data_IF_674283093696
#
_entry.id   IF_674283093696
#
_cell.length_a   1.000
_cell.length_b   1.000
_cell.length_c   1.000
_cell.angle_alpha   90.00
_cell.angle_beta   90.00
_cell.angle_gamma   90.00
#
_symmetry.space_group_name_H-M   'P 1'
#
loop_
_entity.id
_entity.type
_entity.pdbx_description
1 polymer ?
#
# COMPACT_ATOMS: atom_id res chain seq x y z
N UNK A 1 6.45 30.36 61.71
CA UNK A 1 6.54 28.75 61.43
C UNK A 1 5.25 28.48 60.42
N UNK A 2 4.26 28.80 60.88
CA UNK A 2 2.79 28.22 59.81
C UNK A 2 3.37 28.33 58.12
N UNK A 3 4.20 29.89 57.93
CA UNK A 3 3.99 29.46 56.38
C UNK A 3 4.83 28.90 55.62
N UNK A 4 6.17 28.04 56.30
CA UNK A 4 7.11 26.87 55.58
C UNK A 4 6.37 25.95 54.93
N UNK A 5 5.00 25.20 56.51
CA UNK A 5 4.43 24.28 56.03
C UNK A 5 3.71 24.54 55.10
N UNK A 6 3.19 25.33 54.11
CA UNK A 6 2.28 25.58 53.26
C UNK A 6 2.76 25.44 51.68
N UNK A 7 4.38 26.09 51.91
CA UNK A 7 4.86 25.86 50.80
C UNK A 7 5.77 24.41 50.65
N UNK A 8 5.88 23.71 51.41
CA UNK A 8 6.42 22.13 51.16
C UNK A 8 5.01 21.35 50.60
N UNK A 9 3.75 21.89 51.28
CA UNK A 9 2.74 21.19 50.82
C UNK A 9 2.45 21.44 49.33
N UNK A 10 2.33 22.42 48.98
CA UNK A 10 2.52 22.64 47.01
C UNK A 10 3.41 22.08 46.69
N UNK A 11 4.54 22.15 46.62
CA UNK A 11 5.25 21.10 46.42
C UNK A 11 5.35 19.72 46.48
N UNK A 12 4.33 18.84 46.62
CA UNK A 12 4.17 17.94 47.19
C UNK A 12 2.96 17.58 45.97
N UNK A 13 2.27 18.48 46.14
CA UNK A 13 0.53 18.31 44.88
C UNK A 13 1.20 18.72 43.77
N UNK A 14 2.35 19.34 42.94
CA UNK A 14 2.73 19.70 41.84
C UNK A 14 3.33 18.21 41.13
N UNK A 15 3.55 17.07 41.88
CA UNK A 15 4.46 15.76 41.78
C UNK A 15 3.41 15.12 41.14
N UNK A 16 2.20 15.34 41.46
CA UNK A 16 1.07 14.43 41.64
C UNK A 16 0.46 14.05 40.07
N UNK A 17 0.45 15.62 39.57
CA UNK A 17 0.26 15.22 38.26
C UNK A 17 1.13 14.90 37.21
N UNK A 18 0.80 13.48 37.04
CA UNK A 18 1.50 12.46 36.42
C UNK A 18 0.93 12.53 35.44
N UNK A 19 2.19 13.62 34.28
CA UNK A 19 2.22 13.96 32.70
C UNK A 19 2.29 12.16 32.55
N UNK A 20 0.97 11.66 31.41
CA UNK A 20 1.03 10.62 30.70
C UNK A 20 1.99 11.13 29.90
N UNK A 21 3.13 11.10 29.78
CA UNK A 21 4.27 10.57 28.67
C UNK A 21 3.92 9.50 27.60
N UNK A 22 2.84 9.65 26.71
CA UNK A 22 2.90 8.22 25.66
C UNK A 22 3.87 8.28 25.10
N UNK A 23 5.03 7.33 25.11
CA UNK A 23 6.54 7.94 23.96
C UNK A 23 5.34 7.69 22.97
N UNK A 24 6.09 7.96 21.65
CA UNK A 24 5.58 8.43 20.27
C UNK A 24 5.81 7.11 19.66
N UNK A 25 6.64 5.81 20.28
CA UNK A 25 6.60 4.67 20.58
C UNK A 25 5.91 3.63 21.32
N UNK A 26 4.58 3.57 21.45
CA UNK A 26 3.25 3.21 21.87
C UNK A 26 3.41 2.28 21.29
N UNK A 27 4.09 0.90 20.84
CA UNK A 27 3.61 -0.58 20.29
C UNK A 27 3.62 -1.82 21.11
N UNK A 28 2.05 -2.23 21.07
CA UNK A 28 1.86 -3.51 21.86
C UNK A 28 3.07 -4.98 21.05
N UNK A 29 3.52 -5.64 21.69
CA UNK A 29 3.97 -6.84 21.13
C UNK A 29 3.03 -7.78 20.41
N UNK A 30 2.97 -7.77 19.46
CA UNK A 30 2.03 -9.12 18.15
C UNK A 30 2.40 -10.21 18.33
N UNK A 31 1.26 -11.33 18.45
CA UNK A 31 1.95 -12.82 18.45
C UNK A 31 0.95 -13.28 17.74
N UNK A 32 1.29 -14.16 16.79
CA UNK A 32 0.64 -14.61 15.47
C UNK A 32 1.13 -16.07 15.98
N UNK A 33 0.04 -17.16 16.34
CA UNK A 33 0.63 -18.96 16.32
C UNK A 33 1.67 -19.22 17.78
N UNK A 34 1.50 -17.96 18.62
CA UNK A 34 3.08 -18.11 19.43
C UNK A 34 4.05 -17.68 19.00
N UNK A 35 4.44 -17.17 17.78
CA UNK A 35 5.54 -16.42 17.05
C UNK A 35 5.71 -15.08 16.92
N UNK A 36 6.21 -14.06 17.57
CA UNK A 36 6.55 -12.69 17.99
C UNK A 36 7.16 -12.08 16.72
N UNK A 37 6.11 -11.35 15.73
CA UNK A 37 6.08 -9.86 15.10
C UNK A 37 6.34 -8.74 15.44
N UNK A 38 7.15 -7.55 14.82
CA UNK A 38 7.70 -6.72 15.12
C UNK A 38 6.39 -5.03 14.14
N UNK A 39 5.52 -6.17 13.23
CA UNK A 39 4.58 -5.59 12.81
C UNK A 39 3.30 -6.30 13.00
N UNK A 40 2.27 -6.31 12.57
CA UNK A 40 0.89 -6.73 12.26
C UNK A 40 1.18 -7.75 11.09
N UNK A 41 1.41 -9.14 10.85
CA UNK A 41 1.09 -9.34 9.72
C UNK A 41 0.31 -9.16 8.82
N UNK A 42 0.60 -8.81 7.31
CA UNK A 42 -0.28 -9.24 6.33
C UNK A 42 -1.08 -10.49 5.69
N UNK A 43 -2.18 -10.89 6.27
CA UNK A 43 -2.79 -11.92 5.74
C UNK A 43 -4.53 -11.75 6.09
N UNK A 44 -5.16 -12.97 5.37
CA UNK A 44 -6.40 -13.12 5.23
C UNK A 44 -7.21 -12.86 6.82
N UNK A 45 -7.72 -11.94 6.92
CA UNK A 45 -8.52 -11.72 8.14
C UNK A 45 -9.64 -13.10 8.41
N UNK A 46 -10.40 -13.97 7.50
CA UNK A 46 -11.13 -15.20 7.08
C UNK A 46 -10.33 -16.41 7.87
N UNK A 47 -8.86 -15.98 7.80
CA UNK A 47 -7.82 -16.94 8.72
C UNK A 47 -7.68 -17.02 10.29
N UNK A 48 -8.47 -15.78 10.87
CA UNK A 48 -7.95 -15.50 12.35
C UNK A 48 -9.12 -16.37 12.94
N UNK A 49 -8.91 -17.37 14.19
CA UNK A 49 -9.52 -18.30 14.47
C UNK A 49 -9.84 -17.39 16.18
N UNK A 50 -8.99 -16.92 16.80
CA UNK A 50 -9.37 -15.98 17.76
C UNK A 50 -8.35 -14.71 18.15
N UNK A 51 -8.72 -13.88 18.67
CA UNK A 51 -7.52 -12.70 19.61
C UNK A 51 -7.48 -12.14 20.86
N UNK A 52 -7.03 -12.56 21.65
CA UNK A 52 -6.31 -11.80 23.35
C UNK A 52 -5.86 -11.03 22.84
N UNK A 53 -5.70 -9.95 23.95
CA UNK A 53 -5.03 -8.88 24.93
C UNK A 53 -5.16 -9.21 26.35
N UNK A 54 -3.00 -9.05 26.41
CA UNK A 54 -3.04 -9.22 27.88
C UNK A 54 -2.01 -7.52 28.07
N UNK A 55 -2.63 -7.08 29.40
CA UNK A 55 -2.22 -5.63 29.33
C UNK A 55 -1.50 -5.62 30.67
N UNK A 56 -1.27 -7.07 31.16
CA UNK A 56 -0.70 -7.23 33.09
C UNK A 56 0.40 -7.89 32.94
N UNK A 57 1.28 -7.64 32.23
CA UNK A 57 2.98 -7.46 31.66
C UNK A 57 3.24 -6.66 31.86
N UNK A 58 4.29 -7.03 33.55
CA UNK A 58 4.82 -5.57 33.78
C UNK A 58 6.12 -5.45 33.04
N UNK A 59 6.61 -6.25 32.18
CA UNK A 59 7.97 -6.46 31.07
C UNK A 59 7.59 -5.79 29.66
N UNK A 60 6.48 -5.75 29.31
CA UNK A 60 5.61 -5.08 28.28
C UNK A 60 4.06 -4.37 28.66
N UNK A 61 4.75 -2.91 28.80
CA UNK A 61 3.94 -2.13 29.49
C UNK A 61 2.86 -1.68 28.72
N UNK A 62 2.75 -1.92 27.21
CA UNK A 62 2.22 -1.26 26.04
C UNK A 62 0.95 -2.80 26.01
N UNK A 63 1.78 -3.73 26.37
CA UNK A 63 0.75 -4.89 26.35
C UNK A 63 0.65 -5.93 25.16
N UNK A 64 0.49 -6.97 25.32
CA UNK A 64 0.90 -8.71 24.29
C UNK A 64 -0.91 -8.54 23.50
N UNK A 65 -0.70 -8.55 22.23
CA UNK A 65 -1.93 -9.31 20.87
C UNK A 65 -1.60 -10.46 20.76
N UNK A 66 -1.99 -11.50 20.96
CA UNK A 66 -2.19 -12.74 20.87
C UNK A 66 -2.91 -12.87 19.59
N UNK A 67 -2.73 -13.54 18.59
CA UNK A 67 -3.70 -13.86 17.59
C UNK A 67 -3.64 -15.38 17.41
N UNK A 68 -4.31 -16.04 16.94
CA UNK A 68 -4.71 -17.33 17.13
C UNK A 68 -4.95 -17.33 15.84
N UNK A 69 -4.04 -18.23 14.47
CA UNK A 69 -5.55 -18.69 13.36
C UNK A 69 -5.68 -19.90 13.21
N UNK A 70 -6.84 -19.70 12.54
CA UNK A 70 -7.42 -21.55 12.01
C UNK A 70 -6.81 -22.60 11.91
N UNK A 71 -5.48 -21.87 10.84
CA UNK A 71 -4.94 -23.21 10.48
C UNK A 71 -3.30 -22.84 10.25
N UNK A 72 -2.47 -22.46 11.49
CA UNK A 72 -1.53 -22.20 11.55
C UNK A 72 -0.59 -22.90 10.65
N UNK A 73 -0.54 -23.95 10.27
CA UNK A 73 0.13 -25.03 9.24
C UNK A 73 0.11 -24.06 7.72
N UNK A 74 -0.87 -24.03 7.34
CA UNK A 74 -1.29 -23.00 6.07
C UNK A 74 -0.92 -21.68 5.74
N UNK A 75 0.04 -20.91 6.87
CA UNK A 75 0.35 -19.41 6.99
C UNK A 75 1.95 -19.47 6.29
N UNK A 76 2.11 -19.13 5.53
CA UNK A 76 3.00 -19.07 4.75
C UNK A 76 4.20 -17.73 4.75
N UNK A 77 4.34 -16.94 5.91
CA UNK A 77 4.66 -15.57 5.96
C UNK A 77 6.05 -15.17 5.39
N UNK A 78 6.30 -14.86 3.95
CA UNK A 78 7.12 -14.12 3.51
C UNK A 78 7.53 -12.95 4.23
N UNK A 79 9.32 -12.69 4.15
CA UNK A 79 9.12 -11.29 4.58
C UNK A 79 9.66 -10.74 2.87
N UNK A 80 10.00 -8.90 2.69
CA UNK A 80 10.63 -8.36 1.63
C UNK A 80 11.60 -9.28 0.91
N UNK A 81 12.81 -9.74 1.89
CA UNK A 81 13.53 -10.39 1.34
C UNK A 81 13.52 -11.94 0.34
N UNK A 82 12.27 -12.67 0.86
CA UNK A 82 11.99 -13.84 0.09
C UNK A 82 11.36 -13.23 -1.20
N UNK A 83 10.05 -11.84 -1.04
CA UNK A 83 9.73 -11.69 -1.97
C UNK A 83 10.81 -11.08 -3.10
N UNK A 84 11.80 -10.23 -2.69
CA UNK A 84 12.57 -10.22 -3.93
C UNK A 84 13.35 -11.25 -4.48
N UNK A 85 13.79 -11.70 -3.23
CA UNK A 85 14.88 -13.16 -4.12
C UNK A 85 13.49 -13.79 -5.55
N UNK A 86 12.61 -14.10 -5.13
CA UNK A 86 11.34 -14.70 -6.41
C UNK A 86 11.21 -13.89 -7.45
N UNK A 87 11.67 -12.16 -7.28
CA UNK A 87 10.97 -11.53 -8.35
C UNK A 87 12.11 -10.64 -9.20
N UNK A 88 12.98 -10.40 -8.32
CA UNK A 88 14.05 -9.73 -9.28
C UNK A 88 15.59 -10.62 -8.97
N UNK A 89 16.22 -10.11 -10.27
CA UNK A 89 17.06 -10.62 -10.76
C UNK A 89 18.76 -10.65 -9.73
N UNK A 90 18.68 -8.90 -10.04
CA UNK A 90 19.45 -8.78 -9.12
C UNK A 90 19.26 -7.75 -7.58
N UNK A 91 19.63 -8.70 -6.81
CA UNK A 91 19.19 -7.90 -5.54
C UNK A 91 20.27 -6.86 -5.22
N UNK A 92 21.19 -6.31 -5.81
CA UNK A 92 21.76 -5.23 -5.48
C UNK A 92 20.92 -3.98 -6.01
N UNK A 93 20.17 -3.74 -6.50
CA UNK A 93 19.62 -2.43 -7.55
C UNK A 93 18.90 -1.59 -6.32
N UNK A 94 18.80 -0.38 -5.85
CA UNK A 94 17.78 0.40 -5.30
C UNK A 94 16.58 -0.05 -5.49
N UNK A 95 15.38 -0.53 -4.48
CA UNK A 95 14.11 -0.85 -4.91
C UNK A 95 13.44 -0.17 -3.67
N UNK A 96 12.42 0.47 -4.08
CA UNK A 96 11.04 1.33 -3.59
C UNK A 96 10.37 -0.26 -3.44
N UNK A 97 9.76 -0.43 -2.20
CA UNK A 97 8.90 -1.35 -1.72
C UNK A 97 7.42 -0.65 -1.66
N UNK A 98 6.53 -0.94 -2.38
CA UNK A 98 5.14 -0.60 -2.09
C UNK A 98 4.07 -1.86 -2.01
N UNK A 99 2.97 -1.30 -1.25
CA UNK A 99 1.74 -2.79 -0.80
C UNK A 99 0.49 -1.72 -1.08
N UNK A 100 0.13 -2.21 -2.04
CA UNK A 100 -1.45 -1.58 -2.69
C UNK A 100 -1.40 -0.19 -3.69
N UNK A 101 0.15 -0.31 -3.67
CA UNK A 101 0.48 1.31 -4.20
C UNK A 101 0.35 1.91 -3.23
N UNK A 102 0.71 1.64 -1.51
CA UNK A 102 1.34 2.58 -0.73
C UNK A 102 2.67 2.02 -0.66
N UNK A 103 3.80 3.17 -0.16
CA UNK A 103 5.38 3.31 0.12
C UNK A 103 5.13 1.98 1.33
N UNK A 104 5.77 0.93 1.65
CA UNK A 104 5.82 0.07 2.64
C UNK A 104 7.29 1.03 3.26
N UNK A 105 7.06 1.93 4.92
CA UNK A 105 7.92 2.34 5.56
C UNK A 105 9.06 1.56 6.75
N UNK A 106 7.93 0.41 7.09
CA UNK A 106 8.86 -0.49 7.93
C UNK A 106 9.11 -1.80 7.07
N UNK A 107 10.19 -1.87 6.15
CA UNK A 107 10.71 -3.13 5.13
C UNK A 107 11.20 -4.33 6.07
N UNK A 108 11.68 -4.42 6.73
CA UNK A 108 12.40 -4.93 8.14
C UNK A 108 11.44 -6.07 8.63
N UNK A 109 10.45 -5.51 9.51
CA UNK A 109 9.64 -6.24 10.11
C UNK A 109 8.35 -6.97 9.23
N UNK A 110 8.11 -6.16 8.06
CA UNK A 110 7.13 -6.44 6.77
C UNK A 110 6.86 -8.29 6.76
N UNK A 111 6.02 -8.39 6.89
CA UNK A 111 5.53 -9.94 6.58
C UNK A 111 3.88 -10.20 6.08
N UNK A 112 3.94 -11.37 5.25
CA UNK A 112 2.68 -11.20 3.79
C UNK A 112 2.37 -12.57 4.01
N UNK A 113 1.32 -13.43 4.25
CA UNK A 113 0.80 -14.75 3.84
C UNK A 113 1.07 -14.82 1.94
N UNK A 114 1.65 -15.77 2.06
CA UNK A 114 2.04 -15.95 0.38
C UNK A 114 0.15 -16.03 -0.36
N UNK A 115 -0.58 -16.56 0.53
CA UNK A 115 -1.49 -16.70 -0.23
C UNK A 115 -2.32 -15.54 -0.02
N UNK A 116 -1.92 -14.73 0.46
CA UNK A 116 -2.17 -13.32 0.57
C UNK A 116 -2.14 -12.28 -0.58
N UNK A 117 -1.00 -12.74 -1.17
CA UNK A 117 -0.14 -11.90 -2.65
C UNK A 117 -1.40 -12.16 -3.86
N UNK A 118 -2.06 -11.21 -4.45
CA UNK A 118 -2.20 -11.36 -6.18
C UNK A 118 -1.64 -11.74 -6.70
N UNK A 119 -0.84 -10.47 -6.74
CA UNK A 119 0.60 -10.20 -7.69
C UNK A 119 1.50 -9.46 -7.26
N UNK A 120 3.07 -9.36 -7.96
CA UNK A 120 3.50 -8.55 -7.68
C UNK A 120 3.86 -7.98 -8.77
N UNK A 121 4.13 -6.50 -9.04
CA UNK A 121 4.52 -5.65 -10.04
C UNK A 121 6.00 -5.18 -9.88
N UNK A 122 6.73 -4.86 -10.96
CA UNK A 122 8.00 -4.76 -11.20
C UNK A 122 8.01 -3.80 -12.25
N UNK A 123 8.15 -2.67 -11.47
CA UNK A 123 8.79 -1.68 -12.65
C UNK A 123 9.69 -0.97 -12.76
N UNK A 124 10.85 -1.08 -14.08
CA UNK A 124 12.18 -0.52 -13.77
C UNK A 124 12.06 1.36 -14.14
N UNK A 125 12.54 1.99 -13.63
CA UNK A 125 12.91 3.31 -13.76
C UNK A 125 13.18 3.86 -15.13
N UNK A 126 13.93 3.17 -15.75
CA UNK A 126 13.64 3.19 -17.34
C UNK A 126 12.79 2.76 -18.12
N UNK A 127 11.69 2.07 -17.24
CA UNK A 127 10.00 1.71 -18.35
C UNK A 127 9.66 3.27 -17.90
N UNK A 128 9.50 4.39 -17.49
CA UNK A 128 8.93 5.61 -16.96
C UNK A 128 9.69 6.97 -17.47
N UNK A 129 8.89 7.55 -18.28
CA UNK A 129 10.02 9.10 -18.92
C UNK A 129 10.67 10.19 -17.51
N UNK A 130 9.73 9.92 -16.64
CA UNK A 130 10.56 10.68 -15.32
C UNK A 130 11.29 10.01 -14.48
N UNK A 131 10.82 8.93 -13.97
CA UNK A 131 12.16 7.99 -13.52
C UNK A 131 13.91 7.34 -14.45
N UNK A 132 13.12 7.57 -16.08
CA UNK A 132 14.32 6.83 -17.04
C UNK A 132 15.25 8.06 -16.99
N UNK A 133 14.56 9.51 -16.37
CA UNK A 133 15.59 10.65 -16.68
C UNK A 133 16.16 10.85 -15.50
N UNK A 134 15.61 10.54 -13.72
CA UNK A 134 16.18 10.62 -12.72
C UNK A 134 16.85 9.56 -11.73
N UNK A 135 16.37 8.45 -11.79
CA UNK A 135 16.92 7.57 -11.13
C UNK A 135 16.56 6.32 -12.04
N UNK A 136 17.18 5.84 -13.18
CA UNK A 136 17.11 4.93 -14.14
C UNK A 136 17.42 3.48 -13.58
N UNK A 137 18.10 3.47 -12.74
CA UNK A 137 18.49 2.12 -11.58
C UNK A 137 17.21 1.69 -10.96
N UNK A 138 16.44 2.65 -10.29
CA UNK A 138 15.77 2.23 -9.85
C UNK A 138 14.67 1.19 -10.10
N UNK A 139 14.78 0.29 -8.82
CA UNK A 139 13.64 -0.95 -9.64
C UNK A 139 12.10 -0.12 -7.84
N UNK A 140 11.34 -0.39 -8.85
CA UNK A 140 10.39 -0.41 -7.80
C UNK A 140 9.21 -1.89 -8.15
N UNK A 141 9.23 -2.13 -6.53
CA UNK A 141 7.98 -3.46 -6.60
C UNK A 141 6.61 -3.51 -5.74
N UNK A 142 6.06 -3.64 -6.06
CA UNK A 142 4.68 -3.52 -5.93
C UNK A 142 3.70 -4.38 -5.74
N UNK A 143 3.70 -5.39 -4.19
CA UNK A 143 3.28 -6.06 -3.85
C UNK A 143 1.59 -6.03 -3.78
N UNK A 144 0.77 -6.77 -4.89
CA UNK A 144 -0.82 -6.35 -5.13
C UNK A 144 -1.28 -7.89 -4.32
N UNK A 145 -2.23 -7.18 -2.68
CA UNK A 145 -3.01 -8.05 -1.95
C UNK A 145 -3.97 -8.88 -2.78
N UNK A 146 -4.46 -9.77 -2.37
CA UNK A 146 -5.70 -10.51 -2.82
C UNK A 146 -7.16 -9.78 -1.74
N UNK A 147 -7.81 -8.65 -2.22
CA UNK A 147 -8.67 -7.86 -1.68
C UNK A 147 -9.49 -7.91 -2.65
N UNK A 148 -10.92 -7.88 -2.53
CA UNK A 148 -11.89 -7.89 -3.40
C UNK A 148 -11.88 -6.70 -4.36
N UNK A 149 -11.44 -5.42 -4.07
CA UNK A 149 -11.13 -4.22 -4.43
C UNK A 149 -10.06 -4.57 -5.09
N UNK A 150 -9.01 -5.16 -5.40
CA UNK A 150 -8.21 -5.40 -6.01
C UNK A 150 -8.36 -6.52 -7.40
N UNK A 151 -8.94 -7.65 -6.44
CA UNK A 151 -9.47 -8.72 -7.90
C UNK A 151 -10.39 -8.08 -8.52
N UNK A 152 -11.42 -7.14 -8.23
CA UNK A 152 -12.37 -6.46 -9.34
C UNK A 152 -11.39 -5.65 -10.08
N UNK A 153 -10.64 -5.13 -10.14
CA UNK A 153 -9.18 -4.05 -10.52
C UNK A 153 -8.19 -4.72 -11.39
N UNK A 154 -8.61 -5.91 -10.97
CA UNK A 154 -7.56 -6.60 -11.90
C UNK A 154 -8.39 -7.30 -12.86
N UNK A 155 -9.99 -7.85 -12.67
CA UNK A 155 -10.98 -7.97 -13.69
C UNK A 155 -11.63 -6.78 -14.61
N UNK A 156 -10.83 -5.56 -14.44
CA UNK A 156 -11.87 -4.59 -15.45
C UNK A 156 -10.97 -4.60 -16.43
N UNK A 157 -11.54 -5.20 -17.54
CA UNK A 157 -11.17 -4.91 -19.13
C UNK A 157 -11.13 -3.45 -19.16
N UNK A 158 -10.17 -2.92 -19.45
CA UNK A 158 -9.59 -1.78 -20.36
C UNK A 158 -9.18 -2.06 -21.65
N UNK A 159 -9.84 -1.74 -22.40
CA UNK A 159 -10.03 -1.55 -24.03
C UNK A 159 -8.90 -0.45 -24.09
N UNK A 160 -7.36 -0.16 -24.43
CA UNK A 160 -7.12 1.20 -24.67
C UNK A 160 -6.73 1.11 -26.07
N UNK A 161 -7.73 2.27 -26.49
CA UNK A 161 -7.41 3.34 -27.75
C UNK A 161 -8.79 3.29 -28.77
N UNK A 162 -9.59 3.79 -28.39
CA UNK A 162 -10.47 4.35 -29.33
C UNK A 162 -10.74 5.99 -28.99
N UNK A 163 -9.74 6.89 -29.71
CA UNK A 163 -10.57 8.28 -29.55
C UNK A 163 -11.62 8.07 -30.23
N UNK A 164 -12.44 8.98 -30.07
CA UNK A 164 -13.54 9.33 -30.48
C UNK A 164 -13.21 10.13 -31.78
N UNK A 165 -12.57 10.14 -33.10
CA UNK A 165 -13.06 10.82 -34.24
C UNK A 165 -14.48 10.78 -34.21
N UNK A 166 -14.86 12.59 -34.05
CA UNK A 166 -16.10 13.06 -34.70
C UNK A 166 -15.83 12.61 -36.16
N UNK A 167 -16.86 11.36 -36.67
CA UNK A 167 -16.56 11.70 -38.10
C UNK A 167 -17.30 12.97 -38.37
N UNK A 168 -16.98 13.91 -39.19
CA UNK A 168 -17.64 14.96 -39.40
C UNK A 168 -19.08 14.73 -41.01
N UNK A 169 -20.28 14.82 -39.68
CA UNK A 169 -21.45 14.47 -40.61
C UNK A 169 -21.92 14.91 -41.39
N UNK A 170 -22.00 14.38 -43.10
CA UNK A 170 -22.15 14.68 -44.19
C UNK A 170 -22.93 16.00 -44.22
N UNK A 171 -22.36 16.64 -44.74
CA UNK A 171 -23.54 18.00 -45.02
C UNK A 171 -25.09 17.54 -45.83
N UNK A 172 -25.73 18.05 -44.82
CA UNK A 172 -27.34 17.60 -45.01
C UNK A 172 -28.02 18.85 -45.51
N UNK A 173 -28.67 18.87 -46.62
CA UNK A 173 -29.38 19.81 -46.34
C UNK A 173 -30.93 20.22 -45.98
N UNK A 174 -32.01 20.98 -45.78
CA UNK A 174 -33.27 20.89 -44.89
C UNK A 174 -33.81 19.88 -45.34
N UNK A 175 -34.23 19.65 -46.54
CA UNK A 175 -34.55 17.61 -46.28
C UNK A 175 -33.97 16.79 -45.83
N UNK A 176 -33.10 16.87 -45.47
CA UNK A 176 -32.06 16.07 -44.97
C UNK A 176 -31.42 14.72 -46.33
N UNK A 177 -30.87 15.54 -47.49
CA UNK A 177 -30.03 14.77 -48.49
C UNK A 177 -28.79 15.09 -48.25
N UNK A 178 -27.68 14.22 -48.45
CA UNK A 178 -26.34 14.15 -48.44
C UNK A 178 -26.06 14.75 -49.13
N UNK A 179 -25.08 16.10 -49.21
CA UNK A 179 -24.61 17.09 -50.49
C UNK A 179 -23.13 16.43 -50.25
N UNK A 180 -23.61 15.86 -51.55
CA UNK A 180 -21.67 15.72 -52.35
C UNK A 180 -21.24 16.92 -52.95
N UNK A 181 -20.24 17.53 -52.80
CA UNK A 181 -19.78 18.87 -53.48
C UNK A 181 -18.29 17.76 -53.88
N UNK A 182 -18.31 18.18 -55.68
CA UNK A 182 -17.92 17.16 -56.69
C UNK A 182 -17.01 18.80 -56.82
N UNK A 183 -15.66 18.97 -56.63
CA UNK A 183 -14.70 19.87 -56.70
C UNK A 183 -14.21 19.75 -57.89
N UNK A 184 -15.25 20.47 -58.85
CA UNK A 184 -14.42 20.25 -60.43
C UNK A 184 -12.89 20.67 -60.21
N UNK A 185 -12.06 20.24 -61.58
CA UNK A 185 -10.67 20.52 -61.83
C UNK A 185 -10.86 21.52 -62.40
N UNK A 186 -10.31 22.36 -62.22
CA UNK A 186 -10.12 23.86 -63.64
C UNK A 186 -8.97 23.12 -64.03
N UNK A 187 -9.06 22.66 -65.05
CA UNK A 187 -8.04 22.65 -66.20
C UNK A 187 -8.31 23.91 -66.69
N UNK A 188 -6.88 24.74 -66.89
CA UNK A 188 -6.22 25.93 -67.61
C UNK A 188 -5.44 25.14 -68.57
N UNK A 189 -6.04 25.50 -70.17
CA UNK A 189 -5.11 24.94 -71.08
C UNK A 189 -4.61 26.61 -71.67
N UNK A 190 -3.21 26.49 -71.98
CA UNK A 190 -2.35 27.52 -72.61
C UNK A 190 -2.37 28.37 -72.24
#
# INVERSE_FOLDING_TARGET
>A
MKNVFVVILLFIAVKSQGQIYKPENFRPEIYLDSVKYGSFPNFDIHQIDSISISKENKKVPEGQIFIKSKNPKNLHLLSILDITARYKKNALTPTIYMLDNEILKEVSTFRIDSSYILKVEVLKGSETDYLNTQFPDLTILNIVTRTEKNIAKENEIRIRGIEKRSVPQPNTDAQGNTIFRIRGVSTASM
#
